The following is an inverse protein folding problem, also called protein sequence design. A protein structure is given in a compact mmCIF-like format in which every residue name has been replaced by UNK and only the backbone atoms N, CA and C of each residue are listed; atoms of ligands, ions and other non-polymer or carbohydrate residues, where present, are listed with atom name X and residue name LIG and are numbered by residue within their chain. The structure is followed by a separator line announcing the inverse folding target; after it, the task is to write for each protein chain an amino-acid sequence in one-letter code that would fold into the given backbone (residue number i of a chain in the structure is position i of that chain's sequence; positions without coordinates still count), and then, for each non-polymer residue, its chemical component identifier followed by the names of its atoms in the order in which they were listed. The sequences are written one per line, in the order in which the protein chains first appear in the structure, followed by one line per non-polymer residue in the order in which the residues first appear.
data_IF_520815708288
#
_entry.id   IF_520815708288
#
_cell.length_a   1.000
_cell.length_b   1.000
_cell.length_c   1.000
_cell.angle_alpha   90.00
_cell.angle_beta   90.00
_cell.angle_gamma   90.00
#
_symmetry.space_group_name_H-M   'P 1'
#
loop_
_entity.id
_entity.type
_entity.pdbx_description
1 polymer ?
#
# COMPACT_ATOMS: atom_id res chain seq x y z
N UNK A 1 6.99 2.36 19.32
CA UNK A 1 6.58 3.91 18.71
C UNK A 1 5.79 4.00 17.87
N UNK A 2 4.91 4.43 18.16
CA UNK A 2 3.84 4.27 17.09
C UNK A 2 4.04 5.43 15.81
N UNK A 3 3.28 5.18 14.70
CA UNK A 3 3.39 5.85 13.35
C UNK A 3 3.89 7.04 13.87
N UNK A 4 2.95 7.63 14.05
CA UNK A 4 2.85 9.36 14.61
C UNK A 4 4.48 9.79 15.20
N UNK A 5 4.55 9.11 15.77
CA UNK A 5 6.10 9.09 16.46
C UNK A 5 7.12 8.98 15.68
N UNK A 6 7.18 7.95 14.78
CA UNK A 6 7.97 7.72 13.73
C UNK A 6 7.99 9.04 12.76
N UNK A 7 6.91 9.17 12.14
CA UNK A 7 6.94 10.35 11.75
C UNK A 7 7.05 11.63 11.81
N UNK A 8 6.78 12.10 12.77
CA UNK A 8 7.29 12.99 13.56
C UNK A 8 9.11 13.51 13.90
N UNK A 9 9.65 12.00 14.73
CA UNK A 9 11.20 12.26 14.26
C UNK A 9 12.25 12.23 12.99
N UNK A 10 11.01 11.47 11.91
CA UNK A 10 11.73 11.44 10.71
C UNK A 10 11.63 12.80 10.03
N UNK A 11 10.43 13.53 10.42
CA UNK A 11 10.44 15.11 9.90
C UNK A 11 11.48 15.94 10.54
N UNK A 12 11.66 15.53 11.73
CA UNK A 12 12.79 16.63 12.43
C UNK A 12 14.06 16.06 11.81
N UNK A 13 14.53 14.51 11.55
CA UNK A 13 15.53 14.78 10.48
C UNK A 13 15.48 14.79 9.29
N UNK A 14 14.24 14.99 8.04
CA UNK A 14 14.53 15.42 6.98
C UNK A 14 14.43 17.30 7.01
N UNK A 15 14.35 18.07 8.07
CA UNK A 15 14.10 19.03 7.81
C UNK A 15 15.98 19.35 8.68
N UNK A 16 16.27 18.70 9.06
CA UNK A 16 17.96 19.21 9.53
C UNK A 16 18.96 18.84 8.11
N UNK A 17 18.42 17.36 7.41
CA UNK A 17 19.05 17.62 6.43
C UNK A 17 18.74 18.30 5.04
N UNK A 18 17.54 19.04 5.00
CA UNK A 18 17.09 19.23 4.11
C UNK A 18 16.44 18.90 3.15
N UNK A 19 15.83 17.55 3.34
CA UNK A 19 15.24 16.82 2.12
C UNK A 19 13.78 16.83 1.77
N UNK A 20 13.71 17.79 0.29
CA UNK A 20 12.52 18.09 0.26
C UNK A 20 11.42 17.30 0.62
N UNK A 21 11.84 15.64 -0.33
CA UNK A 21 10.87 15.01 -0.66
C UNK A 21 10.53 14.24 0.61
N UNK A 22 11.74 13.97 1.03
CA UNK A 22 11.22 13.82 2.53
C UNK A 22 10.42 14.02 3.37
N UNK A 23 10.35 15.71 3.25
CA UNK A 23 9.50 16.68 3.85
C UNK A 23 8.28 16.61 3.19
N UNK A 24 8.03 16.35 2.44
CA UNK A 24 6.78 16.49 1.28
C UNK A 24 5.70 15.44 1.47
N UNK A 25 6.84 14.16 1.48
CA UNK A 25 6.14 12.44 1.87
C UNK A 25 5.56 12.26 2.89
N UNK A 26 6.52 12.94 4.27
CA UNK A 26 6.31 12.79 5.51
C UNK A 26 5.14 13.89 5.98
N UNK A 27 5.10 14.89 5.50
CA UNK A 27 3.78 16.00 5.76
C UNK A 27 2.56 15.58 5.10
N UNK A 28 2.44 14.70 4.18
CA UNK A 28 1.66 13.63 3.60
C UNK A 28 0.95 12.87 4.49
N UNK A 29 1.74 12.21 5.07
CA UNK A 29 1.48 10.73 6.32
C UNK A 29 0.80 11.55 7.51
N UNK A 30 1.86 12.43 7.56
CA UNK A 30 0.99 13.56 8.72
C UNK A 30 -0.56 13.58 8.82
N UNK A 31 -0.56 14.47 7.32
CA UNK A 31 -2.00 14.92 7.06
C UNK A 31 -2.99 13.94 7.03
N UNK A 32 -2.38 13.11 6.71
CA UNK A 32 -3.59 11.81 6.61
C UNK A 32 -3.90 11.02 7.94
N UNK A 33 -2.74 11.21 8.83
CA UNK A 33 -3.45 10.48 9.93
C UNK A 33 -3.89 11.32 10.84
N UNK A 34 -4.10 12.54 10.66
CA UNK A 34 -4.51 13.35 11.13
C UNK A 34 -5.93 13.39 11.09
N UNK A 35 -6.39 13.39 9.68
CA UNK A 35 -7.29 13.67 9.15
C UNK A 35 -8.23 12.11 9.48
N UNK A 36 -7.97 10.71 9.60
CA UNK A 36 -7.79 9.98 9.80
C UNK A 36 -8.68 9.85 11.72
N UNK A 37 -7.81 10.66 12.17
CA UNK A 37 -8.06 10.92 13.87
C UNK A 37 -9.25 11.49 14.16
N UNK A 38 -9.68 12.46 13.10
CA UNK A 38 -10.13 13.64 13.16
C UNK A 38 -11.55 12.99 12.62
N UNK A 39 -11.37 12.16 11.94
CA UNK A 39 -12.88 11.80 11.08
C UNK A 39 -13.93 10.75 12.19
N UNK A 40 -15.12 10.92 11.52
CA UNK A 40 -16.31 10.23 12.43
C UNK A 40 -16.05 9.39 13.01
N UNK A 41 -16.14 8.65 14.08
CA UNK A 41 -16.26 7.36 14.88
C UNK A 41 -14.59 6.96 15.32
N UNK A 42 -13.48 7.79 14.98
CA UNK A 42 -12.25 7.39 15.13
C UNK A 42 -11.67 7.65 16.63
N UNK A 43 -12.74 8.46 17.18
CA UNK A 43 -12.24 9.04 18.68
C UNK A 43 -11.00 9.19 19.00
N UNK A 44 -10.05 10.42 18.22
CA UNK A 44 -8.68 10.48 18.35
C UNK A 44 -7.60 9.26 18.00
N UNK A 45 -7.93 8.33 18.07
CA UNK A 45 -6.90 7.18 17.44
C UNK A 45 -7.59 6.09 16.60
N UNK A 46 -6.25 5.65 16.00
CA UNK A 46 -6.47 4.68 14.90
C UNK A 46 -5.69 3.40 15.27
N UNK A 47 -6.06 2.49 14.45
CA UNK A 47 -5.52 0.88 14.56
C UNK A 47 -4.40 0.99 14.01
N UNK A 48 -3.32 -0.25 14.25
CA UNK A 48 -2.19 -0.20 13.32
C UNK A 48 -2.44 -0.54 12.15
N UNK A 49 -4.17 -2.05 11.65
CA UNK A 49 -4.70 -2.36 10.49
C UNK A 49 -5.28 -0.60 9.98
N UNK A 50 -5.22 0.40 10.21
CA UNK A 50 -5.65 1.48 9.84
C UNK A 50 -4.56 1.71 9.28
N UNK A 51 -4.05 2.24 10.37
CA UNK A 51 -2.10 2.79 10.04
C UNK A 51 -1.74 2.41 8.26
N UNK A 52 -2.08 1.08 8.22
CA UNK A 52 -1.55 0.75 7.36
C UNK A 52 -2.36 0.89 5.96
N UNK A 53 -3.81 0.66 5.96
CA UNK A 53 -4.71 0.90 5.16
C UNK A 53 -4.60 2.37 4.60
N UNK A 54 -4.16 3.53 5.33
CA UNK A 54 -3.51 4.56 5.14
C UNK A 54 -2.48 4.81 4.66
N UNK A 55 -1.42 4.31 4.93
CA UNK A 55 -0.74 3.95 4.00
C UNK A 55 -0.04 3.48 2.76
N UNK A 56 -1.06 2.81 2.50
CA UNK A 56 -1.52 1.57 1.49
C UNK A 56 -2.16 2.61 0.57
N UNK A 57 -2.91 3.56 1.03
CA UNK A 57 -3.86 4.48 0.01
C UNK A 57 -3.18 5.58 -0.68
N UNK A 58 -2.02 6.01 0.44
CA UNK A 58 -1.66 7.08 -0.33
C UNK A 58 -0.23 6.63 -0.82
N UNK A 59 0.40 5.37 -1.26
CA UNK A 59 0.99 4.60 -2.02
C UNK A 59 0.01 4.50 -3.44
N UNK A 60 -1.20 3.83 -3.34
CA UNK A 60 -1.55 3.89 -4.56
C UNK A 60 -2.42 5.40 -5.23
N UNK A 61 -2.27 6.20 -4.64
CA UNK A 61 -2.64 7.09 -5.35
C UNK A 61 -1.51 7.73 -5.86
N UNK A 62 -0.59 7.44 -5.03
CA UNK A 62 0.82 8.24 -6.13
C UNK A 62 1.24 7.17 -7.22
N UNK A 63 0.81 6.09 -7.40
CA UNK A 63 1.37 4.96 -8.27
C UNK A 63 0.19 5.12 -9.48
N UNK A 64 -1.11 5.90 -9.01
CA UNK A 64 -1.63 6.07 -9.94
C UNK A 64 -1.51 7.36 -10.87
N UNK A 65 -1.03 8.46 -10.12
CA UNK A 65 -0.94 9.28 -10.76
C UNK A 65 0.88 9.41 -11.55
N UNK A 66 1.34 8.93 -11.22
CA UNK A 66 2.96 8.49 -11.70
C UNK A 66 2.41 7.44 -13.25
N UNK A 67 1.55 6.69 -13.11
CA UNK A 67 1.12 6.24 -14.13
C UNK A 67 0.63 6.93 -15.39
N UNK A 68 -0.15 7.92 -15.17
CA UNK A 68 -0.51 9.17 -15.57
C UNK A 68 0.39 10.03 -16.08
N UNK A 69 1.28 10.03 -15.47
CA UNK A 69 2.35 11.45 -16.11
C UNK A 69 3.39 10.54 -16.77
N UNK A 70 3.52 9.40 -16.58
CA UNK A 70 4.17 8.76 -17.68
C UNK A 70 4.03 8.47 -19.11
N UNK A 71 2.50 8.30 -18.78
CA UNK A 71 1.50 8.82 -20.10
C UNK A 71 1.65 9.56 -20.91
N UNK A 72 1.83 10.88 -19.80
CA UNK A 72 1.80 11.99 -20.89
C UNK A 72 3.18 12.37 -20.95
N UNK A 73 4.24 11.64 -20.64
CA UNK A 73 5.76 12.16 -20.91
C UNK A 73 5.84 13.47 -20.09
N UNK A 74 5.85 13.59 -19.01
CA UNK A 74 6.13 14.45 -18.00
C UNK A 74 6.64 14.07 -16.61
N UNK A 75 8.21 13.42 -16.97
CA UNK A 75 8.84 12.63 -16.54
C UNK A 75 9.08 13.42 -15.27
N UNK A 76 9.82 14.66 -15.16
CA UNK A 76 9.55 15.64 -13.62
C UNK A 76 8.87 15.65 -12.29
N UNK A 77 6.96 15.06 -12.91
CA UNK A 77 6.39 14.55 -12.06
C UNK A 77 5.69 13.69 -11.56
N UNK A 78 6.96 12.79 -12.70
CA UNK A 78 6.60 11.14 -12.21
C UNK A 78 7.96 10.71 -11.38
N UNK A 79 8.87 11.72 -11.09
CA UNK A 79 9.95 11.68 -10.82
C UNK A 79 10.07 11.88 -9.16
N UNK A 80 8.84 13.11 -9.15
CA UNK A 80 8.37 13.27 -7.77
C UNK A 80 7.50 12.53 -6.89
N UNK A 81 6.60 11.49 -7.77
CA UNK A 81 5.47 10.55 -7.56
C UNK A 81 6.64 9.26 -7.04
N UNK A 82 7.51 8.74 -7.45
CA UNK A 82 8.20 7.70 -7.23
C UNK A 82 9.17 8.07 -6.25
N UNK A 83 9.58 9.70 -5.75
CA UNK A 83 10.20 9.54 -4.74
C UNK A 83 9.46 9.76 -3.44
N UNK A 84 8.24 10.19 -3.40
CA UNK A 84 7.28 10.08 -2.35
C UNK A 84 6.86 8.89 -2.09
N UNK A 85 6.37 7.45 -3.12
CA UNK A 85 6.36 6.76 -3.06
C UNK A 85 7.12 5.78 -2.32
N UNK A 86 8.97 6.05 -2.55
CA UNK A 86 10.01 5.47 -1.75
C UNK A 86 9.57 5.71 -0.37
N UNK A 87 9.16 6.87 -0.22
CA UNK A 87 9.70 7.28 1.47
C UNK A 87 8.19 6.52 1.75
N UNK A 88 7.06 6.69 1.51
CA UNK A 88 5.86 6.25 2.11
C UNK A 88 5.97 4.48 2.34
N UNK A 89 6.59 3.82 1.55
CA UNK A 89 6.87 2.33 1.36
C UNK A 89 7.64 2.25 2.63
N UNK A 90 8.96 2.83 2.98
CA UNK A 90 9.58 2.48 4.30
C UNK A 90 8.59 2.24 5.77
N UNK A 91 7.58 2.81 5.77
CA UNK A 91 6.74 2.84 6.71
C UNK A 91 5.52 1.69 6.81
N UNK A 92 5.85 0.68 5.28
CA UNK A 92 4.90 -0.06 5.34
C UNK A 92 5.54 -1.75 5.43
N UNK A 93 4.80 -2.49 5.88
CA UNK A 93 5.70 -3.85 5.67
C UNK A 93 6.11 -3.90 4.30
N UNK A 94 7.37 -5.24 4.31
CA UNK A 94 8.09 -5.31 3.19
C UNK A 94 6.77 -5.59 1.67
N UNK A 95 6.65 -4.83 0.59
CA UNK A 95 5.45 -5.02 -0.39
C UNK A 95 6.12 -6.22 -0.94
N UNK A 96 5.17 -7.25 -1.50
CA UNK A 96 5.49 -7.85 -2.64
C UNK A 96 5.72 -7.31 -4.21
N UNK A 97 6.15 -8.53 -4.85
CA UNK A 97 6.19 -8.12 -5.76
C UNK A 97 4.73 -8.98 -6.68
N UNK A 98 4.55 -8.28 -7.70
CA UNK A 98 3.62 -9.33 -8.61
C UNK A 98 3.75 -10.62 -8.85
N UNK A 99 4.83 -11.46 -9.18
CA UNK A 99 5.62 -12.81 -9.37
C UNK A 99 5.18 -13.60 -8.01
N UNK A 100 5.66 -11.88 -6.72
CA UNK A 100 5.96 -13.34 -5.04
C UNK A 100 3.99 -13.53 -5.04
N UNK A 101 3.11 -12.21 -5.40
CA UNK A 101 1.88 -12.36 -4.81
C UNK A 101 1.39 -13.64 -5.71
N UNK A 102 1.92 -13.13 -7.27
CA UNK A 102 1.39 -14.63 -7.38
C UNK A 102 1.75 -16.06 -7.00
N UNK A 103 3.04 -16.43 -6.58
CA UNK A 103 3.75 -17.52 -5.94
C UNK A 103 2.62 -17.81 -4.76
N UNK A 104 1.87 -16.84 -3.85
CA UNK A 104 1.49 -16.84 -2.93
C UNK A 104 0.15 -17.24 -3.07
N UNK A 105 -0.42 -16.86 -3.99
CA UNK A 105 -2.20 -17.29 -4.37
C UNK A 105 -2.08 -18.21 -4.60
N UNK A 106 -1.02 -18.77 -5.56
CA UNK A 106 -0.80 -20.10 -5.97
C UNK A 106 -0.92 -21.07 -5.07
N UNK A 107 -0.17 -20.85 -4.51
CA UNK A 107 -0.08 -21.97 -2.78
C UNK A 107 -1.25 -21.94 -1.94
N UNK A 108 -2.08 -20.55 -1.76
CA UNK A 108 -3.66 -20.50 -1.12
C UNK A 108 -4.29 -21.53 -2.04
N UNK A 109 -4.30 -21.62 -3.08
CA UNK A 109 -5.22 -22.47 -4.10
C UNK A 109 -5.24 -23.70 -3.93
N UNK A 110 -3.63 -24.23 -3.66
CA UNK A 110 -3.35 -25.57 -3.87
C UNK A 110 -3.89 -25.65 -2.45
N UNK A 111 -3.54 -24.96 -1.32
CA UNK A 111 -3.56 -25.50 0.15
C UNK A 111 -5.22 -25.67 0.28
N UNK A 112 -5.61 -25.00 -0.28
CA UNK A 112 -7.12 -24.52 -0.58
C UNK A 112 -8.36 -25.47 -1.17
N UNK A 113 -7.00 -26.41 -1.91
CA UNK A 113 -7.95 -27.33 -2.90
C UNK A 113 -8.92 -27.00 -4.27
N UNK A 114 -8.68 -25.71 -4.24
CA UNK A 114 -9.68 -24.48 -5.04
C UNK A 114 -9.33 -25.02 -6.57
N UNK A 115 -10.05 -25.18 -7.44
CA UNK A 115 -10.09 -25.61 -8.75
C UNK A 115 -11.21 -24.76 -9.48
N UNK A 116 -11.88 -24.08 -9.65
CA UNK A 116 -12.59 -23.00 -10.45
C UNK A 116 -13.00 -21.74 -10.11
N UNK A 117 -13.21 -20.92 -11.03
CA UNK A 117 -13.73 -19.73 -10.78
C UNK A 117 -14.86 -19.58 -9.58
N UNK A 118 -15.89 -20.66 -9.03
CA UNK A 118 -16.67 -20.78 -8.23
C UNK A 118 -16.25 -20.60 -6.99
N UNK A 119 -14.98 -20.75 -6.66
CA UNK A 119 -14.19 -20.71 -5.68
C UNK A 119 -13.44 -19.19 -5.07
N UNK A 120 -13.39 -18.55 -6.04
CA UNK A 120 -13.17 -17.43 -6.06
C UNK A 120 -13.39 -16.43 -4.83
N UNK A 121 -14.92 -16.49 -4.00
CA UNK A 121 -14.69 -15.59 -2.87
C UNK A 121 -14.07 -15.88 -1.72
N UNK A 122 -13.86 -17.87 -1.66
CA UNK A 122 -13.23 -18.44 -0.39
C UNK A 122 -11.26 -17.56 -1.03
N UNK A 123 -10.63 -17.80 -1.80
CA UNK A 123 -9.84 -17.51 -2.06
C UNK A 123 -8.95 -16.66 -2.03
N UNK A 124 -10.23 -15.73 -2.03
CA UNK A 124 -10.11 -13.91 -2.22
C UNK A 124 -10.02 -13.70 -1.11
N UNK A 125 -11.28 -14.26 0.27
CA UNK A 125 -11.10 -14.22 1.40
C UNK A 125 -9.62 -14.42 2.42
N UNK A 126 -8.93 -15.67 1.86
CA UNK A 126 -7.76 -16.11 2.55
C UNK A 126 -6.64 -15.49 1.76
N UNK A 127 -6.20 -14.89 0.84
CA UNK A 127 -5.43 -14.24 0.41
C UNK A 127 -5.35 -12.86 0.67
N UNK A 128 -6.48 -12.18 0.79
CA UNK A 128 -6.87 -10.61 1.22
C UNK A 128 -5.95 -10.59 2.70
N UNK A 129 -6.31 -12.11 3.52
CA UNK A 129 -5.86 -12.17 5.20
C UNK A 129 -4.75 -12.37 5.15
N UNK A 130 -4.23 -13.23 4.39
CA UNK A 130 -2.79 -13.46 4.39
C UNK A 130 -1.70 -12.47 3.77
N UNK A 131 -2.35 -11.68 2.96
CA UNK A 131 -1.52 -10.78 1.96
C UNK A 131 -1.96 -9.48 2.49
N UNK A 132 -2.51 -9.17 3.57
CA UNK A 132 -2.69 -7.74 4.62
C UNK A 132 -1.65 -6.98 4.49
N UNK A 133 -1.94 -5.50 3.80
CA UNK A 133 -0.81 -4.79 4.26
C UNK A 133 0.49 -4.91 3.29
N UNK A 134 0.57 -6.23 2.63
CA UNK A 134 2.07 -6.48 1.42
C UNK A 134 1.54 -6.08 0.08
N UNK A 135 0.33 -6.16 -0.07
CA UNK A 135 -0.43 -6.25 -1.62
C UNK A 135 -1.33 -5.48 -1.52
N UNK A 136 -2.01 -4.60 -2.65
CA UNK A 136 -3.32 -4.20 -2.68
C UNK A 136 -3.85 -5.65 -3.34
N UNK A 137 -5.32 -4.81 -2.69
CA UNK A 137 -6.31 -6.14 -3.23
C UNK A 137 -6.54 -6.01 -4.69
N UNK A 138 -6.67 -4.53 -5.35
CA UNK A 138 -6.86 -5.18 -6.81
C UNK A 138 -5.88 -6.15 -7.18
N UNK A 139 -4.70 -6.03 -6.90
CA UNK A 139 -3.41 -7.06 -7.39
C UNK A 139 -4.12 -8.47 -7.28
N UNK A 140 -3.86 -8.88 -6.27
CA UNK A 140 -4.62 -9.93 -5.16
C UNK A 140 -5.98 -10.44 -5.92
N UNK A 141 -6.99 -9.38 -6.57
CA UNK A 141 -8.24 -10.13 -7.32
C UNK A 141 -7.84 -10.55 -8.48
N UNK A 142 -7.11 -9.74 -9.56
CA UNK A 142 -6.59 -10.14 -10.66
C UNK A 142 -6.08 -11.10 -10.68
N UNK A 143 -4.99 -11.73 -9.99
CA UNK A 143 -4.17 -12.57 -9.60
C UNK A 143 -4.92 -14.01 -9.39
N UNK A 144 -6.05 -13.75 -8.61
CA UNK A 144 -6.89 -15.05 -8.03
C UNK A 144 -7.42 -15.39 -9.44
N UNK A 145 -8.43 -14.42 -9.92
CA UNK A 145 -9.00 -14.72 -11.03
C UNK A 145 -8.50 -14.99 -12.05
N UNK A 146 -7.33 -14.75 -12.35
CA UNK A 146 -6.35 -15.27 -13.56
C UNK A 146 -5.96 -16.51 -13.17
N UNK A 147 -5.18 -16.47 -12.09
CA UNK A 147 -4.89 -18.29 -11.53
C UNK A 147 -6.07 -19.33 -11.85
N UNK A 148 -7.65 -18.86 -11.02
CA UNK A 148 -8.60 -20.13 -11.12
C UNK A 148 -9.26 -19.78 -12.20
N UNK A 149 -8.87 -18.92 -13.64
CA UNK A 149 -9.65 -19.36 -15.11
C UNK A 149 -8.41 -20.29 -15.35
N UNK A 150 -7.29 -20.64 -15.07
CA UNK A 150 -6.33 -21.66 -15.93
C UNK A 150 -6.18 -22.84 -15.01
N UNK A 151 -6.82 -23.00 -13.48
CA UNK A 151 -7.26 -24.19 -13.42
C UNK A 151 -8.01 -25.26 -14.27
#
# INVERSE_FOLDING_TARGET
MSLEQKIMADLKTAMLAKDEAGLRSLRAIKAAIINAKTSEGAKGEISEDEETKLLQKLVKSRKDSLEIFQQQNRPELAKKEEEEISVIEKFLPKQLSVDEVKAEVTKIIADMGASSPADMGKVMGAATKQLAGKADGKTISFLVKELLAKS
#
